data_IF_221593768346
#
_entry.id   IF_221593768346
#
_cell.length_a   1.000
_cell.length_b   1.000
_cell.length_c   1.000
_cell.angle_alpha   90.00
_cell.angle_beta   90.00
_cell.angle_gamma   90.00
#
_symmetry.space_group_name_H-M   'P 1'
#
loop_
_entity.id
_entity.type
_entity.pdbx_description
1 polymer ?
#
# COMPACT_ATOMS: atom_id res chain seq x y z
N UNK A 1 -17.81 -27.27 -11.17
CA UNK A 1 -19.32 -26.78 -11.60
C UNK A 1 -19.19 -25.50 -10.03
N UNK A 2 -18.34 -24.68 -10.16
CA UNK A 2 -18.46 -23.43 -8.73
C UNK A 2 -19.64 -22.88 -8.09
N UNK A 3 -20.11 -23.20 -7.39
CA UNK A 3 -21.55 -22.88 -7.26
C UNK A 3 -21.83 -21.19 -6.92
N UNK A 4 -20.90 -20.27 -6.79
CA UNK A 4 -20.92 -19.11 -6.68
C UNK A 4 -20.85 -18.31 -7.62
N UNK A 5 -22.15 -17.80 -8.19
CA UNK A 5 -22.10 -16.87 -9.29
C UNK A 5 -21.88 -15.55 -8.43
N UNK A 6 -20.97 -13.87 -9.29
CA UNK A 6 -21.00 -12.98 -8.60
C UNK A 6 -22.26 -12.27 -8.41
N UNK A 7 -23.32 -12.34 -9.59
CA UNK A 7 -24.50 -11.94 -9.10
C UNK A 7 -24.97 -12.79 -7.90
N UNK A 8 -24.90 -13.30 -7.88
CA UNK A 8 -25.83 -13.87 -6.46
C UNK A 8 -24.80 -13.75 -4.92
N UNK A 9 -23.56 -13.28 -5.27
CA UNK A 9 -22.79 -12.67 -4.43
C UNK A 9 -23.27 -11.50 -4.07
N UNK A 10 -23.44 -10.34 -5.31
CA UNK A 10 -23.71 -8.69 -5.36
C UNK A 10 -25.39 -8.74 -4.41
N UNK A 11 -25.74 -9.95 -4.66
CA UNK A 11 -27.64 -9.83 -4.07
C UNK A 11 -27.77 -9.86 -2.74
N UNK A 12 -26.72 -10.99 -2.44
CA UNK A 12 -26.40 -11.10 -0.81
C UNK A 12 -26.28 -10.07 -0.16
N UNK A 13 -24.95 -9.39 -0.79
CA UNK A 13 -24.31 -8.27 0.06
C UNK A 13 -25.48 -7.21 0.16
N UNK A 14 -26.15 -6.97 -0.83
CA UNK A 14 -27.38 -5.97 -0.89
C UNK A 14 -28.44 -5.89 0.12
N UNK A 15 -28.71 -7.42 0.49
CA UNK A 15 -29.04 -7.47 1.57
C UNK A 15 -29.04 -7.19 3.64
N UNK A 16 -27.69 -7.33 3.31
CA UNK A 16 -26.79 -6.91 4.77
C UNK A 16 -27.00 -5.01 5.09
N UNK A 17 -26.99 -5.24 5.91
CA UNK A 17 -27.17 -3.58 6.86
C UNK A 17 -25.72 -3.06 6.21
N UNK A 18 -25.30 -1.44 6.73
CA UNK A 18 -24.47 -0.46 6.00
C UNK A 18 -23.43 -1.15 6.81
N UNK A 19 -22.80 -1.48 7.93
CA UNK A 19 -22.21 -1.73 8.52
C UNK A 19 -21.45 -2.92 8.25
N UNK A 20 -22.79 -3.98 8.01
CA UNK A 20 -22.35 -5.29 7.49
C UNK A 20 -21.52 -5.48 6.06
N UNK A 21 -22.34 -4.54 5.31
CA UNK A 21 -21.25 -4.15 3.74
C UNK A 21 -20.09 -3.57 4.06
N UNK A 22 -20.09 -2.81 4.97
CA UNK A 22 -18.45 -1.68 5.23
C UNK A 22 -17.57 -2.88 5.38
N UNK A 23 -18.05 -3.54 6.61
CA UNK A 23 -17.31 -4.95 7.39
C UNK A 23 -16.68 -5.86 6.15
N UNK A 24 -17.70 -6.45 5.50
CA UNK A 24 -17.48 -7.36 4.11
C UNK A 24 -16.31 -6.61 2.77
N UNK A 25 -16.76 -5.29 3.02
CA UNK A 25 -15.89 -4.65 1.93
C UNK A 25 -14.04 -4.42 2.38
N UNK A 26 -14.00 -4.62 3.95
CA UNK A 26 -12.86 -4.75 4.19
C UNK A 26 -12.06 -5.42 4.06
N UNK A 27 -12.72 -6.71 4.65
CA UNK A 27 -12.62 -8.21 4.39
C UNK A 27 -12.11 -8.68 3.43
N UNK A 28 -12.68 -8.27 2.11
CA UNK A 28 -12.09 -8.61 0.78
C UNK A 28 -11.48 -7.36 0.27
N UNK A 29 -11.22 -6.48 0.39
CA UNK A 29 -9.77 -5.88 -0.18
C UNK A 29 -8.43 -6.62 0.93
N UNK A 30 -8.72 -6.80 1.96
CA UNK A 30 -7.60 -7.78 2.43
C UNK A 30 -7.47 -8.43 2.07
N UNK A 31 -8.47 -9.66 1.73
CA UNK A 31 -7.90 -10.44 1.40
C UNK A 31 -7.25 -10.65 -0.60
N UNK A 32 -7.59 -9.61 -1.25
CA UNK A 32 -7.28 -9.43 -2.26
C UNK A 32 -5.81 -9.00 -1.92
N UNK A 33 -5.51 -8.10 -1.20
CA UNK A 33 -4.01 -7.43 -0.97
C UNK A 33 -3.30 -8.36 -0.75
N UNK A 34 -3.77 -9.40 0.13
CA UNK A 34 -2.68 -10.60 1.05
C UNK A 34 -2.30 -11.66 -0.26
N UNK A 35 -3.50 -11.38 -1.14
CA UNK A 35 -2.91 -12.52 -2.63
C UNK A 35 -2.05 -11.70 -3.47
N UNK A 36 -2.03 -10.08 -3.69
CA UNK A 36 -1.30 -9.36 -4.55
C UNK A 36 0.07 -9.50 -3.80
N UNK A 37 0.04 -9.36 -1.94
CA UNK A 37 1.76 -9.37 -1.77
C UNK A 37 2.06 -10.70 -1.54
N UNK A 38 1.49 -12.24 -1.73
CA UNK A 38 1.99 -13.17 -1.95
C UNK A 38 2.66 -13.62 -3.43
N UNK A 39 1.91 -13.15 -4.57
CA UNK A 39 1.56 -12.93 -5.86
C UNK A 39 3.09 -12.00 -6.30
N UNK A 40 3.00 -11.03 -5.64
CA UNK A 40 4.24 -9.99 -5.79
C UNK A 40 5.31 -10.05 -5.18
N UNK A 41 6.59 -10.30 -5.84
CA UNK A 41 7.86 -10.70 -5.01
C UNK A 41 8.08 -9.42 -3.86
N UNK A 42 8.93 -10.19 -2.92
CA UNK A 42 9.26 -9.34 -1.38
C UNK A 42 9.25 -8.44 -1.92
N UNK A 43 9.29 -6.74 -1.63
CA UNK A 43 9.42 -5.66 -2.12
C UNK A 43 10.94 -5.32 -1.71
N UNK A 44 11.61 -5.41 -2.69
CA UNK A 44 13.12 -5.39 -2.60
C UNK A 44 13.61 -3.47 -2.05
N UNK A 45 14.20 -3.35 -1.11
CA UNK A 45 14.78 -2.23 -0.94
C UNK A 45 15.08 -1.11 -2.16
N UNK A 46 15.88 -2.70 -2.79
CA UNK A 46 16.48 -1.68 -3.78
C UNK A 46 15.50 -1.03 -4.72
N UNK A 47 14.22 -1.15 -4.62
CA UNK A 47 13.07 -0.90 -5.59
C UNK A 47 13.30 1.21 -5.37
N UNK A 48 14.05 1.04 -4.23
CA UNK A 48 13.60 2.87 -3.94
C UNK A 48 15.54 3.56 -3.88
N UNK A 49 16.11 2.74 -4.43
CA UNK A 49 17.60 3.23 -4.81
C UNK A 49 17.05 3.73 -6.53
N UNK A 50 17.64 5.25 -6.17
CA UNK A 50 17.87 6.76 -7.17
C UNK A 50 16.41 7.34 -6.82
N UNK A 51 15.29 7.09 -6.73
CA UNK A 51 14.12 7.51 -6.00
C UNK A 51 14.53 9.39 -5.34
N UNK A 52 15.06 9.32 -4.24
CA UNK A 52 16.02 10.08 -4.29
C UNK A 52 16.50 11.49 -4.68
N UNK A 53 17.30 10.49 -5.59
CA UNK A 53 18.64 11.65 -6.56
C UNK A 53 18.25 12.86 -7.32
N UNK A 54 16.63 12.72 -7.80
CA UNK A 54 16.56 14.25 -8.22
C UNK A 54 15.95 15.12 -7.16
N UNK A 55 15.59 14.66 -6.08
CA UNK A 55 15.50 15.60 -4.76
C UNK A 55 16.73 16.60 -4.34
N UNK A 56 17.64 15.53 -4.72
CA UNK A 56 19.00 15.58 -3.75
C UNK A 56 20.31 16.72 -5.64
N UNK A 57 19.92 16.64 -6.35
CA UNK A 57 20.50 17.63 -7.23
C UNK A 57 20.73 18.76 -7.29
N UNK A 58 19.98 19.43 -6.27
CA UNK A 58 19.95 20.50 -6.34
C UNK A 58 20.17 21.61 -4.58
N UNK A 59 20.66 20.29 -3.72
CA UNK A 59 20.85 20.54 -2.48
C UNK A 59 22.34 20.11 -2.59
N UNK A 60 22.92 21.63 -1.91
CA UNK A 60 24.63 21.26 -1.33
C UNK A 60 24.14 20.85 -0.17
N UNK A 61 25.06 19.18 -0.59
CA UNK A 61 25.07 17.86 0.51
C UNK A 61 25.54 18.23 1.50
N UNK A 62 26.72 19.11 1.26
CA UNK A 62 27.91 19.21 2.55
C UNK A 62 27.43 19.91 3.30
N UNK A 63 26.46 21.46 2.52
CA UNK A 63 26.13 22.60 3.92
C UNK A 63 25.27 22.01 4.02
N UNK A 64 24.10 21.31 3.56
CA UNK A 64 22.93 20.51 4.83
C UNK A 64 23.63 19.41 6.13
N UNK A 65 24.45 18.97 5.52
CA UNK A 65 24.85 17.98 6.77
C UNK A 65 25.20 18.87 7.76
N UNK A 66 26.42 19.47 7.22
CA UNK A 66 26.55 20.62 7.98
C UNK A 66 26.10 21.28 9.39
N UNK A 67 24.58 22.34 8.53
CA UNK A 67 23.93 22.28 9.22
C UNK A 67 22.97 21.42 10.37
N UNK A 68 22.87 20.22 9.57
CA UNK A 68 22.39 19.21 10.66
C UNK A 68 23.36 19.36 11.48
N UNK A 69 24.29 18.60 11.55
CA UNK A 69 25.40 18.59 12.94
C UNK A 69 25.95 19.72 13.91
N UNK A 70 25.70 20.44 13.27
CA UNK A 70 26.14 21.89 13.79
C UNK A 70 24.23 22.13 15.27
N UNK A 71 23.41 21.45 14.81
CA UNK A 71 22.16 21.65 15.07
C UNK A 71 22.24 20.39 16.48
N UNK A 72 23.02 19.68 16.32
CA UNK A 72 23.19 18.97 17.57
C UNK A 72 24.15 19.05 18.09
N UNK A 73 25.11 19.98 18.14
CA UNK A 73 26.25 19.88 19.18
C UNK A 73 25.71 21.16 19.88
#
# INVERSE_FOLDING_TARGET
MTLYNYENVLQMTKQLNLSEQLQLLENLSQMVRRQIEVVGETSSILELDGLGADIWQNIDVQNYLDQERNSWD
#
